data_IF_985136172413
#
_entry.id   IF_985136172413
#
_cell.length_a   1.000
_cell.length_b   1.000
_cell.length_c   1.000
_cell.angle_alpha   90.00
_cell.angle_beta   90.00
_cell.angle_gamma   90.00
#
_symmetry.space_group_name_H-M   'P 1'
#
loop_
_entity.id
_entity.type
_entity.pdbx_description
1 polymer ?
2 non-polymer ?
3 non-polymer ?
4 non-polymer ?
5 water ?
#
# COMPACT_ATOMS: atom_id res chain seq x y z
N UNK A 19 7.78 28.17 18.22
CA UNK A 19 7.00 27.05 17.69
C UNK A 19 5.93 27.52 16.71
N UNK A 20 6.03 27.13 15.43
CA UNK A 20 4.95 27.39 14.47
C UNK A 20 3.70 26.58 14.86
N UNK A 21 2.51 27.15 14.60
CA UNK A 21 1.23 26.47 14.75
C UNK A 21 0.58 26.43 13.36
N UNK A 22 -0.34 25.50 13.14
CA UNK A 22 -1.01 25.36 11.83
C UNK A 22 -2.54 25.42 11.95
N UNK A 23 -3.15 24.38 12.52
CA UNK A 23 -4.61 24.32 12.66
C UNK A 23 -4.94 23.85 14.06
N UNK A 24 -4.51 24.66 15.03
CA UNK A 24 -4.61 24.34 16.44
C UNK A 24 -3.69 23.21 16.84
N UNK A 25 -2.44 23.26 16.34
CA UNK A 25 -1.45 22.18 16.53
C UNK A 25 -0.03 22.74 16.45
N UNK A 26 0.78 22.58 17.52
CA UNK A 26 2.19 22.97 17.49
C UNK A 26 2.98 22.11 16.48
N UNK A 27 3.89 22.75 15.74
CA UNK A 27 4.76 22.05 14.80
C UNK A 27 6.20 22.39 15.17
N UNK A 28 6.77 21.61 16.11
CA UNK A 28 8.10 21.89 16.68
C UNK A 28 9.18 21.33 15.77
N UNK A 29 9.30 21.88 14.54
CA UNK A 29 10.19 21.34 13.49
C UNK A 29 11.36 22.25 13.18
N UNK A 30 11.40 23.47 13.73
CA UNK A 30 12.51 24.36 13.48
C UNK A 30 13.76 23.99 14.26
N UNK A 31 14.88 24.70 14.01
CA UNK A 31 15.07 25.80 13.05
C UNK A 31 15.02 25.38 11.56
N UNK A 32 15.33 24.11 11.26
CA UNK A 32 15.51 23.67 9.87
C UNK A 32 14.31 23.87 8.95
N UNK A 33 13.09 23.63 9.44
CA UNK A 33 11.87 23.65 8.63
C UNK A 33 10.94 24.79 9.00
N UNK A 34 10.64 25.67 8.02
CA UNK A 34 9.85 26.90 8.23
C UNK A 34 8.75 27.08 7.17
N UNK A 35 7.95 28.15 7.31
CA UNK A 35 6.94 28.56 6.33
C UNK A 35 5.96 27.41 6.03
N UNK A 36 5.33 26.92 7.09
CA UNK A 36 4.41 25.80 7.04
C UNK A 36 3.10 26.14 6.36
N UNK A 37 2.62 25.25 5.45
CA UNK A 37 1.26 25.32 4.92
C UNK A 37 0.56 24.01 5.20
N UNK A 38 -0.65 24.10 5.71
CA UNK A 38 -1.49 22.94 5.94
C UNK A 38 -1.71 22.17 4.61
N UNK A 39 -1.60 20.83 4.65
CA UNK A 39 -1.91 19.92 3.54
C UNK A 39 -3.14 19.10 3.90
N UNK A 40 -3.12 18.48 5.07
CA UNK A 40 -4.17 17.56 5.46
C UNK A 40 -3.97 16.94 6.84
N UNK A 41 -4.85 16.02 7.18
CA UNK A 41 -4.80 15.31 8.46
C UNK A 41 -5.60 14.05 8.37
N UNK A 42 -5.42 13.18 9.34
CA UNK A 42 -6.15 11.92 9.38
C UNK A 42 -5.93 11.24 10.71
N UNK A 43 -6.27 9.95 10.82
CA UNK A 43 -6.06 9.19 12.06
C UNK A 43 -4.58 9.16 12.47
N UNK A 44 -3.67 9.09 11.46
CA UNK A 44 -2.22 9.14 11.61
C UNK A 44 -1.71 10.40 12.34
N UNK A 45 -2.39 11.54 12.16
CA UNK A 45 -1.94 12.82 12.68
C UNK A 45 -2.17 13.89 11.64
N UNK A 46 -1.21 14.83 11.47
CA UNK A 46 -1.35 15.98 10.56
C UNK A 46 -0.13 16.15 9.63
N UNK A 47 -0.37 16.65 8.40
CA UNK A 47 0.66 16.84 7.45
C UNK A 47 0.64 18.26 6.92
N UNK A 48 1.83 18.84 6.80
CA UNK A 48 2.08 20.16 6.26
C UNK A 48 3.17 20.03 5.27
N UNK A 49 3.27 21.01 4.35
CA UNK A 49 4.51 21.30 3.65
C UNK A 49 5.28 22.36 4.45
N UNK A 50 6.60 22.34 4.31
CA UNK A 50 7.51 23.28 4.98
C UNK A 50 8.67 23.53 4.09
N UNK A 51 9.27 24.72 4.17
CA UNK A 51 10.53 25.04 3.50
C UNK A 51 11.69 24.45 4.31
N UNK A 52 12.47 23.57 3.66
CA UNK A 52 13.66 22.96 4.24
C UNK A 52 14.81 23.95 4.00
N UNK A 53 15.31 24.60 5.06
CA UNK A 53 16.37 25.63 4.96
C UNK A 53 17.78 25.05 4.74
N UNK A 54 17.97 23.72 4.79
CA UNK A 54 19.23 23.07 4.35
C UNK A 54 19.17 22.75 2.85
N UNK A 55 18.18 21.96 2.39
CA UNK A 55 18.11 21.55 0.97
C UNK A 55 17.42 22.58 0.09
N UNK A 56 16.79 23.62 0.66
CA UNK A 56 16.15 24.71 -0.07
C UNK A 56 14.98 24.23 -0.95
N UNK A 57 14.18 23.27 -0.43
CA UNK A 57 12.97 22.75 -1.10
C UNK A 57 11.84 22.67 -0.09
N UNK A 58 10.60 22.71 -0.56
CA UNK A 58 9.51 22.39 0.32
C UNK A 58 9.47 20.87 0.43
N UNK A 59 9.05 20.40 1.60
CA UNK A 59 9.04 18.99 1.97
C UNK A 59 7.72 18.70 2.60
N UNK A 60 7.35 17.45 2.70
CA UNK A 60 6.19 17.06 3.46
C UNK A 60 6.69 16.71 4.85
N UNK A 61 5.94 17.14 5.87
CA UNK A 61 6.23 16.81 7.25
C UNK A 61 4.96 16.37 7.87
N UNK A 62 4.93 15.15 8.39
CA UNK A 62 3.77 14.65 9.10
C UNK A 62 4.10 14.47 10.55
N UNK A 63 3.22 15.03 11.41
CA UNK A 63 3.29 14.98 12.86
C UNK A 63 2.50 13.78 13.35
N UNK A 64 3.22 12.84 13.96
CA UNK A 64 2.65 11.63 14.53
C UNK A 64 2.74 11.78 16.05
N UNK A 65 1.65 11.46 16.73
CA UNK A 65 1.51 11.55 18.20
C UNK A 65 0.96 10.21 18.64
N UNK A 66 1.77 9.14 18.55
CA UNK A 66 1.23 7.78 18.67
C UNK A 66 1.33 7.12 20.04
N UNK A 67 1.90 7.78 21.04
CA UNK A 67 2.44 7.04 22.16
C UNK A 67 1.38 6.57 23.14
N UNK A 68 0.15 7.13 23.06
CA UNK A 68 -0.93 6.66 23.96
C UNK A 68 -1.64 5.40 23.41
N UNK A 69 -1.34 4.96 22.15
CA UNK A 69 -1.98 3.78 21.55
C UNK A 69 -0.95 2.84 20.94
N UNK A 70 -0.91 1.57 21.45
CA UNK A 70 0.03 0.53 20.92
C UNK A 70 -0.04 0.34 19.38
N UNK A 71 -1.24 0.43 18.81
CA UNK A 71 -1.44 0.21 17.37
C UNK A 71 -0.85 1.36 16.58
N UNK A 72 -0.87 2.59 17.13
CA UNK A 72 -0.28 3.73 16.44
C UNK A 72 1.22 3.65 16.53
N UNK A 73 1.77 3.23 17.69
CA UNK A 73 3.22 2.95 17.85
C UNK A 73 3.69 1.87 16.84
N UNK A 74 2.86 0.85 16.63
CA UNK A 74 3.17 -0.26 15.68
C UNK A 74 3.26 0.26 14.27
N UNK A 75 2.26 1.02 13.86
CA UNK A 75 2.24 1.60 12.53
C UNK A 75 3.42 2.52 12.31
N UNK A 76 3.72 3.37 13.30
CA UNK A 76 4.86 4.28 13.28
C UNK A 76 6.20 3.52 13.16
N UNK A 77 6.40 2.49 13.98
CA UNK A 77 7.63 1.75 13.95
C UNK A 77 7.83 0.99 12.63
N UNK A 78 6.80 0.32 12.11
CA UNK A 78 6.88 -0.38 10.85
C UNK A 78 7.28 0.55 9.75
N UNK A 79 6.57 1.69 9.67
CA UNK A 79 6.80 2.74 8.66
C UNK A 79 8.26 3.20 8.71
N UNK A 80 8.74 3.56 9.90
CA UNK A 80 10.07 4.10 10.04
C UNK A 80 11.11 3.05 9.68
N UNK A 81 11.02 1.85 10.28
CA UNK A 81 12.02 0.77 10.09
C UNK A 81 12.09 0.43 8.56
N UNK A 82 10.93 0.18 7.94
CA UNK A 82 10.89 -0.20 6.53
C UNK A 82 11.45 0.89 5.66
N UNK A 83 10.90 2.10 5.79
CA UNK A 83 11.28 3.17 4.89
C UNK A 83 12.71 3.63 5.05
N UNK A 84 13.30 3.53 6.23
CA UNK A 84 14.73 3.85 6.35
C UNK A 84 15.66 2.78 5.71
N UNK A 85 15.21 1.53 5.65
CA UNK A 85 15.96 0.45 5.02
C UNK A 85 15.84 0.57 3.52
N UNK A 86 14.63 0.84 3.02
CA UNK A 86 14.40 0.81 1.59
C UNK A 86 14.96 2.02 0.92
N UNK A 87 15.46 1.81 -0.31
CA UNK A 87 15.93 2.89 -1.14
C UNK A 87 15.54 2.62 -2.58
N UNK A 88 14.52 3.32 -3.09
CA UNK A 88 13.99 3.03 -4.41
C UNK A 88 13.24 4.21 -4.95
N UNK A 89 13.44 4.52 -6.24
CA UNK A 89 12.80 5.63 -6.93
C UNK A 89 11.27 5.67 -6.82
N UNK A 90 10.60 4.48 -6.73
CA UNK A 90 9.13 4.36 -6.66
C UNK A 90 8.63 4.08 -5.28
N UNK A 91 9.47 4.35 -4.24
CA UNK A 91 9.10 4.18 -2.88
C UNK A 91 9.43 5.50 -2.19
N UNK A 92 8.45 6.06 -1.43
CA UNK A 92 8.70 7.31 -0.71
C UNK A 92 9.84 6.99 0.34
N UNK A 93 10.74 7.89 0.49
CA UNK A 93 11.80 7.73 1.48
C UNK A 93 11.40 8.44 2.76
N UNK A 94 12.19 8.29 3.80
CA UNK A 94 12.25 9.28 4.88
C UNK A 94 13.54 10.12 4.80
N UNK A 95 13.40 11.41 4.77
CA UNK A 95 14.54 12.32 4.69
C UNK A 95 15.09 12.69 6.02
N UNK A 96 14.21 12.82 7.01
CA UNK A 96 14.58 13.34 8.31
C UNK A 96 13.49 12.93 9.29
N UNK A 97 13.86 12.84 10.58
CA UNK A 97 12.88 12.60 11.63
C UNK A 97 13.25 13.58 12.72
N UNK A 98 12.27 14.33 13.20
CA UNK A 98 12.46 15.27 14.29
C UNK A 98 11.69 14.74 15.51
N UNK A 99 12.37 14.71 16.63
CA UNK A 99 11.72 14.45 17.91
C UNK A 99 12.56 15.01 19.04
N UNK A 100 11.98 15.11 20.23
CA UNK A 100 12.66 15.54 21.47
C UNK A 100 14.00 14.79 21.73
N UNK A 101 14.95 15.43 22.42
CA UNK A 101 16.22 14.73 22.68
C UNK A 101 16.18 13.60 23.69
N UNK A 102 15.13 13.48 24.49
CA UNK A 102 15.02 12.40 25.49
C UNK A 102 13.70 11.66 25.30
N UNK A 103 13.60 10.41 25.80
CA UNK A 103 12.35 9.63 25.73
C UNK A 103 11.22 10.33 26.49
N UNK A 104 11.57 10.90 27.62
CA UNK A 104 10.67 11.56 28.58
C UNK A 104 9.98 12.73 27.92
N UNK A 105 10.76 13.52 27.14
CA UNK A 105 10.26 14.71 26.44
C UNK A 105 9.66 14.43 25.10
N UNK A 106 9.83 13.19 24.57
CA UNK A 106 9.30 12.83 23.28
C UNK A 106 7.81 12.48 23.36
N UNK A 107 6.95 13.40 22.91
CA UNK A 107 5.49 13.19 22.79
C UNK A 107 5.07 13.13 21.32
N UNK A 108 5.88 13.67 20.40
CA UNK A 108 5.57 13.66 18.99
C UNK A 108 6.77 13.16 18.17
N UNK A 109 6.49 12.65 16.98
CA UNK A 109 7.52 12.33 15.97
C UNK A 109 7.11 13.03 14.71
N UNK A 110 8.03 13.84 14.14
CA UNK A 110 7.80 14.46 12.85
C UNK A 110 8.61 13.70 11.79
N UNK A 111 7.94 13.18 10.76
CA UNK A 111 8.63 12.42 9.70
C UNK A 111 8.62 13.28 8.49
N UNK A 112 9.83 13.53 7.95
CA UNK A 112 10.02 14.44 6.83
C UNK A 112 10.21 13.61 5.61
N UNK A 113 9.44 13.91 4.54
CA UNK A 113 9.48 13.19 3.29
C UNK A 113 9.40 14.13 2.13
N UNK A 114 9.81 13.62 0.93
CA UNK A 114 9.74 14.41 -0.30
C UNK A 114 8.29 14.80 -0.49
N UNK A 115 8.06 16.05 -0.87
CA UNK A 115 6.72 16.58 -1.02
C UNK A 115 6.25 16.21 -2.42
N UNK A 116 5.07 15.65 -2.52
CA UNK A 116 4.53 15.25 -3.83
C UNK A 116 3.25 16.07 -4.12
N UNK A 117 2.97 16.36 -5.39
CA UNK A 117 1.89 17.29 -5.82
C UNK A 117 0.54 16.73 -5.46
N UNK A 118 0.34 15.44 -5.70
CA UNK A 118 -0.97 14.83 -5.58
C UNK A 118 -0.84 13.31 -5.36
N UNK A 119 -1.96 12.61 -5.46
CA UNK A 119 -1.99 11.17 -5.32
C UNK A 119 -2.96 10.61 -6.33
N UNK A 120 -2.96 9.28 -6.52
CA UNK A 120 -3.74 8.67 -7.60
C UNK A 120 -5.26 8.73 -7.28
N UNK A 121 -5.64 8.72 -5.98
CA UNK A 121 -7.05 8.89 -5.59
C UNK A 121 -7.58 10.20 -6.10
N UNK A 122 -6.86 11.27 -5.83
CA UNK A 122 -7.25 12.63 -6.20
C UNK A 122 -7.28 12.77 -7.70
N UNK A 123 -6.26 12.24 -8.36
CA UNK A 123 -6.15 12.35 -9.81
C UNK A 123 -7.31 11.61 -10.49
N UNK A 124 -7.64 10.42 -10.02
CA UNK A 124 -8.74 9.64 -10.58
C UNK A 124 -10.13 10.31 -10.34
N UNK A 125 -10.30 11.05 -9.26
CA UNK A 125 -11.58 11.76 -9.07
C UNK A 125 -11.79 12.88 -10.14
N UNK A 126 -10.71 13.51 -10.65
CA UNK A 126 -10.73 14.70 -11.51
C UNK A 126 -10.27 14.49 -12.98
N UNK A 127 -9.48 13.43 -13.27
CA UNK A 127 -8.78 13.33 -14.56
C UNK A 127 -9.02 12.00 -15.24
N UNK A 128 -9.38 12.05 -16.54
CA UNK A 128 -9.25 10.88 -17.44
C UNK A 128 -7.75 10.60 -17.67
N UNK A 129 -7.35 9.34 -17.51
CA UNK A 129 -5.97 8.90 -17.81
C UNK A 129 -5.88 8.38 -19.24
N UNK A 130 -4.88 8.83 -20.01
CA UNK A 130 -4.64 8.21 -21.31
C UNK A 130 -4.13 6.78 -21.07
N UNK A 131 -4.28 5.89 -22.07
CA UNK A 131 -3.65 4.59 -21.99
C UNK A 131 -2.14 4.70 -21.69
N UNK A 132 -1.41 5.65 -22.28
CA UNK A 132 0.00 5.86 -21.95
C UNK A 132 0.26 6.22 -20.48
N UNK A 133 -0.60 7.01 -19.88
CA UNK A 133 -0.52 7.30 -18.44
C UNK A 133 -0.78 6.07 -17.61
N UNK A 134 -1.79 5.28 -17.97
CA UNK A 134 -2.15 4.06 -17.22
C UNK A 134 -0.97 3.09 -17.23
N UNK A 135 -0.38 2.97 -18.43
CA UNK A 135 0.77 2.06 -18.65
C UNK A 135 1.98 2.47 -17.76
N UNK A 136 2.34 3.75 -17.78
CA UNK A 136 3.44 4.30 -17.01
C UNK A 136 3.19 4.21 -15.49
N UNK A 137 2.01 4.53 -15.04
CA UNK A 137 1.68 4.38 -13.62
C UNK A 137 1.80 2.95 -13.17
N UNK A 138 1.18 2.03 -13.95
CA UNK A 138 1.23 0.59 -13.58
C UNK A 138 2.65 0.05 -13.56
N UNK A 139 3.44 0.48 -14.54
CA UNK A 139 4.86 0.07 -14.59
C UNK A 139 5.54 0.50 -13.29
N UNK A 140 5.38 1.76 -12.93
CA UNK A 140 6.01 2.30 -11.71
C UNK A 140 5.59 1.59 -10.43
N UNK A 141 4.26 1.34 -10.28
CA UNK A 141 3.71 0.58 -9.15
C UNK A 141 4.41 -0.76 -9.08
N UNK A 142 4.44 -1.51 -10.21
CA UNK A 142 5.01 -2.86 -10.19
C UNK A 142 6.52 -2.84 -9.94
N UNK A 143 7.20 -1.80 -10.44
CA UNK A 143 8.69 -1.67 -10.28
C UNK A 143 8.99 -1.49 -8.78
N UNK A 144 8.25 -0.61 -8.10
CA UNK A 144 8.33 -0.41 -6.66
C UNK A 144 7.99 -1.68 -5.90
N UNK A 145 6.92 -2.33 -6.32
CA UNK A 145 6.51 -3.58 -5.65
C UNK A 145 7.49 -4.71 -5.82
N UNK A 146 8.17 -4.80 -6.97
CA UNK A 146 9.23 -5.79 -7.13
C UNK A 146 10.25 -5.65 -6.04
N UNK A 147 10.68 -4.43 -5.78
CA UNK A 147 11.66 -4.15 -4.75
C UNK A 147 11.09 -4.55 -3.37
N UNK A 148 9.87 -4.12 -3.06
CA UNK A 148 9.24 -4.41 -1.77
C UNK A 148 9.19 -5.95 -1.53
N UNK A 149 8.64 -6.69 -2.50
CA UNK A 149 8.52 -8.13 -2.46
C UNK A 149 9.88 -8.84 -2.44
N UNK A 150 10.89 -8.26 -3.13
CA UNK A 150 12.27 -8.82 -3.09
C UNK A 150 12.85 -8.76 -1.69
N UNK A 151 12.34 -7.85 -0.82
CA UNK A 151 12.81 -7.72 0.56
C UNK A 151 11.98 -8.61 1.49
N UNK A 152 11.13 -9.52 0.90
CA UNK A 152 10.19 -10.35 1.63
C UNK A 152 9.19 -9.56 2.48
N UNK A 153 8.85 -8.33 2.01
CA UNK A 153 7.89 -7.47 2.66
C UNK A 153 6.60 -7.46 1.80
N UNK A 154 5.48 -7.40 2.46
CA UNK A 154 4.15 -7.17 1.89
C UNK A 154 3.69 -5.80 2.33
N UNK A 155 3.22 -4.97 1.38
CA UNK A 155 2.71 -3.65 1.70
C UNK A 155 1.40 -3.74 2.47
N UNK A 156 0.47 -4.52 1.93
CA UNK A 156 -0.82 -4.90 2.53
C UNK A 156 -1.89 -3.78 2.56
N UNK A 157 -1.63 -2.60 1.99
CA UNK A 157 -2.69 -1.60 1.89
C UNK A 157 -2.53 -0.76 0.65
N UNK A 158 -2.29 -1.42 -0.48
CA UNK A 158 -2.06 -0.68 -1.72
C UNK A 158 -3.42 -0.16 -2.19
N UNK A 159 -3.48 1.11 -2.52
CA UNK A 159 -4.69 1.78 -2.99
C UNK A 159 -4.33 3.09 -3.60
N UNK A 160 -5.22 3.70 -4.38
CA UNK A 160 -4.83 4.98 -5.02
C UNK A 160 -4.30 6.08 -4.12
N UNK A 161 -4.82 6.24 -2.91
CA UNK A 161 -4.36 7.32 -2.03
C UNK A 161 -2.95 7.03 -1.48
N UNK A 162 -2.46 5.79 -1.56
CA UNK A 162 -1.10 5.45 -1.18
C UNK A 162 -0.13 5.50 -2.33
N UNK A 163 -0.54 6.07 -3.48
CA UNK A 163 0.36 6.19 -4.63
C UNK A 163 0.48 7.69 -4.87
N UNK A 164 1.59 8.26 -4.48
CA UNK A 164 1.87 9.68 -4.64
C UNK A 164 2.46 10.00 -6.01
N UNK A 165 2.13 11.19 -6.54
CA UNK A 165 2.53 11.65 -7.86
C UNK A 165 3.04 13.05 -7.83
N UNK A 166 4.02 13.31 -8.65
CA UNK A 166 4.58 14.65 -8.82
C UNK A 166 4.07 15.24 -10.15
N UNK A 167 4.53 16.42 -10.57
CA UNK A 167 3.90 17.13 -11.68
C UNK A 167 4.28 16.51 -13.01
N UNK A 168 5.28 15.62 -13.03
CA UNK A 168 5.71 14.87 -14.20
C UNK A 168 5.32 13.43 -14.09
N UNK A 169 4.33 13.12 -13.28
CA UNK A 169 3.75 11.77 -13.15
C UNK A 169 4.75 10.70 -12.66
N UNK A 170 5.84 11.10 -11.94
CA UNK A 170 6.66 10.13 -11.22
C UNK A 170 5.83 9.66 -10.03
N UNK A 171 5.85 8.34 -9.73
CA UNK A 171 4.98 7.74 -8.75
C UNK A 171 5.80 7.13 -7.66
N UNK A 172 5.31 7.28 -6.44
CA UNK A 172 5.96 6.73 -5.24
C UNK A 172 4.91 6.11 -4.30
N UNK A 173 5.16 4.85 -3.91
CA UNK A 173 4.32 4.11 -3.02
C UNK A 173 4.60 4.68 -1.63
N UNK A 174 3.58 5.01 -0.86
CA UNK A 174 3.75 5.42 0.53
C UNK A 174 2.91 4.57 1.48
N UNK A 175 3.03 4.86 2.79
CA UNK A 175 2.28 4.27 3.89
C UNK A 175 2.55 2.79 4.11
N UNK A 176 3.58 2.51 4.90
CA UNK A 176 3.95 1.15 5.21
C UNK A 176 3.56 0.74 6.63
N UNK A 177 2.59 1.43 7.21
CA UNK A 177 2.17 1.16 8.58
C UNK A 177 1.46 -0.16 8.78
N UNK A 178 0.93 -0.76 7.71
CA UNK A 178 0.37 -2.11 7.73
C UNK A 178 1.27 -3.18 7.13
N UNK A 179 2.48 -2.85 6.77
CA UNK A 179 3.36 -3.81 6.12
C UNK A 179 3.84 -4.91 7.03
N UNK A 180 4.15 -6.09 6.43
CA UNK A 180 4.63 -7.25 7.18
C UNK A 180 5.65 -8.00 6.39
N UNK A 181 6.46 -8.76 7.10
CA UNK A 181 7.27 -9.77 6.46
C UNK A 181 6.33 -10.83 6.00
N UNK A 182 6.56 -11.34 4.79
CA UNK A 182 5.78 -12.42 4.24
C UNK A 182 5.88 -13.69 5.05
N UNK A 183 4.78 -14.38 5.22
CA UNK A 183 4.73 -15.58 6.05
C UNK A 183 3.76 -16.59 5.49
N UNK A 184 4.06 -17.09 4.28
CA UNK A 184 3.14 -18.02 3.62
C UNK A 184 2.73 -19.27 4.37
N UNK A 185 3.58 -19.81 5.26
CA UNK A 185 3.22 -21.06 5.95
C UNK A 185 2.24 -20.85 7.10
N UNK A 186 2.01 -19.57 7.53
CA UNK A 186 1.04 -19.22 8.56
C UNK A 186 -0.10 -18.38 7.94
N UNK A 187 -0.39 -18.56 6.65
CA UNK A 187 -1.39 -17.75 5.97
C UNK A 187 -2.85 -18.19 6.23
N UNK A 188 -3.05 -19.46 6.62
CA UNK A 188 -4.38 -20.01 6.66
C UNK A 188 -5.15 -19.52 7.89
N UNK A 189 -6.44 -19.22 7.70
CA UNK A 189 -7.33 -18.92 8.81
C UNK A 189 -8.75 -19.41 8.42
N UNK A 190 -9.70 -19.25 9.34
CA UNK A 190 -11.08 -19.59 9.09
C UNK A 190 -11.83 -18.56 8.29
N UNK A 191 -13.10 -18.87 8.09
CA UNK A 191 -14.00 -18.10 7.24
C UNK A 191 -14.44 -16.78 7.96
N UNK A 192 -14.43 -15.66 7.27
CA UNK A 192 -14.91 -14.37 7.81
C UNK A 192 -14.03 -13.88 8.98
N UNK A 193 -12.69 -14.09 8.90
CA UNK A 193 -11.74 -13.60 9.89
C UNK A 193 -11.55 -12.13 9.68
N UNK A 194 -11.56 -11.31 10.77
CA UNK A 194 -11.50 -9.84 10.64
C UNK A 194 -10.18 -9.40 10.04
N UNK A 195 -10.20 -8.29 9.30
CA UNK A 195 -9.02 -7.80 8.63
C UNK A 195 -9.02 -6.29 8.66
N UNK A 196 -7.82 -5.67 8.63
CA UNK A 196 -7.67 -4.23 8.83
C UNK A 196 -7.54 -3.43 7.52
N UNK A 197 -6.82 -3.95 6.53
CA UNK A 197 -6.58 -3.16 5.31
C UNK A 197 -7.85 -2.78 4.53
N UNK A 198 -7.75 -1.78 3.68
CA UNK A 198 -8.88 -1.11 2.99
C UNK A 198 -9.74 -2.06 2.16
N UNK A 199 -11.08 -2.04 2.44
CA UNK A 199 -12.01 -3.06 1.95
C UNK A 199 -12.00 -3.28 0.43
N UNK A 200 -12.13 -2.22 -0.32
CA UNK A 200 -12.29 -2.30 -1.77
C UNK A 200 -11.09 -3.00 -2.48
N UNK A 201 -9.95 -3.09 -1.84
CA UNK A 201 -8.70 -3.60 -2.47
C UNK A 201 -8.30 -4.95 -1.86
N UNK A 202 -9.18 -5.56 -1.05
CA UNK A 202 -8.95 -6.88 -0.41
C UNK A 202 -9.22 -8.03 -1.34
N UNK A 203 -8.23 -8.95 -1.42
CA UNK A 203 -8.32 -10.15 -2.24
C UNK A 203 -9.45 -11.05 -1.71
N UNK A 204 -10.10 -11.85 -2.59
CA UNK A 204 -11.25 -12.64 -2.14
C UNK A 204 -10.92 -13.60 -1.00
N UNK A 205 -9.69 -14.20 -1.04
CA UNK A 205 -9.18 -15.15 -0.02
C UNK A 205 -9.15 -14.61 1.38
N UNK A 206 -9.01 -13.27 1.56
CA UNK A 206 -9.10 -12.63 2.90
C UNK A 206 -10.41 -12.94 3.62
N UNK A 207 -11.51 -12.96 2.85
CA UNK A 207 -12.84 -13.20 3.37
C UNK A 207 -13.10 -14.70 3.59
N UNK A 208 -12.25 -15.55 3.01
CA UNK A 208 -12.41 -17.01 2.94
C UNK A 208 -11.45 -17.79 3.83
N UNK A 209 -10.12 -17.64 3.70
CA UNK A 209 -9.15 -18.51 4.41
C UNK A 209 -7.73 -17.97 4.53
N UNK A 210 -7.53 -16.66 4.35
CA UNK A 210 -6.19 -16.03 4.33
C UNK A 210 -6.10 -14.87 5.29
N UNK A 211 -4.95 -14.83 5.96
CA UNK A 211 -4.51 -13.72 6.83
C UNK A 211 -3.80 -12.63 6.05
N UNK A 212 -3.65 -12.76 4.74
CA UNK A 212 -2.94 -11.75 3.98
C UNK A 212 -1.45 -11.71 4.25
N UNK A 213 -0.83 -12.88 4.42
CA UNK A 213 0.61 -13.03 4.67
C UNK A 213 1.39 -13.52 3.45
N UNK A 214 0.81 -13.42 2.24
CA UNK A 214 1.54 -13.79 1.00
C UNK A 214 1.52 -12.61 0.01
N UNK A 215 2.49 -12.64 -0.88
CA UNK A 215 2.72 -11.56 -1.87
C UNK A 215 1.54 -11.37 -2.81
N UNK A 216 0.80 -12.47 -3.07
CA UNK A 216 -0.39 -12.45 -3.92
C UNK A 216 -1.48 -11.45 -3.40
N UNK A 217 -1.47 -11.06 -2.10
CA UNK A 217 -2.46 -10.09 -1.59
C UNK A 217 -2.23 -8.69 -2.24
N UNK A 218 -0.96 -8.35 -2.42
CA UNK A 218 -0.60 -7.08 -3.01
C UNK A 218 -0.90 -7.03 -4.50
N UNK A 219 -0.66 -8.14 -5.21
CA UNK A 219 -1.01 -8.22 -6.64
C UNK A 219 -2.48 -7.97 -6.86
N UNK A 220 -3.35 -8.56 -6.03
CA UNK A 220 -4.80 -8.33 -6.14
C UNK A 220 -5.06 -6.85 -6.04
N UNK A 221 -4.46 -6.18 -5.04
CA UNK A 221 -4.70 -4.76 -4.89
C UNK A 221 -4.28 -3.97 -6.12
N UNK A 222 -3.15 -4.30 -6.66
CA UNK A 222 -2.68 -3.66 -7.89
C UNK A 222 -3.69 -3.83 -9.07
N UNK A 223 -4.19 -5.06 -9.24
CA UNK A 223 -5.25 -5.39 -10.17
C UNK A 223 -6.43 -4.46 -10.01
N UNK A 224 -6.86 -4.21 -8.76
CA UNK A 224 -8.01 -3.33 -8.48
C UNK A 224 -7.69 -1.88 -8.91
N UNK A 225 -6.45 -1.45 -8.70
CA UNK A 225 -5.97 -0.11 -9.03
C UNK A 225 -5.95 0.01 -10.48
N UNK A 226 -5.45 -1.02 -11.20
CA UNK A 226 -5.44 -1.03 -12.64
C UNK A 226 -6.86 -0.87 -13.19
N UNK A 227 -7.77 -1.66 -12.71
CA UNK A 227 -9.20 -1.52 -13.15
C UNK A 227 -9.76 -0.10 -12.87
N UNK A 228 -9.44 0.47 -11.72
CA UNK A 228 -9.87 1.79 -11.37
C UNK A 228 -9.24 2.84 -12.28
N UNK A 229 -7.99 2.62 -12.71
CA UNK A 229 -7.39 3.50 -13.73
C UNK A 229 -8.10 3.48 -15.07
N UNK A 230 -8.63 2.32 -15.44
CA UNK A 230 -9.29 2.18 -16.73
C UNK A 230 -10.66 2.93 -16.77
N UNK A 231 -11.37 3.05 -15.64
CA UNK A 231 -12.73 3.60 -15.64
C UNK A 231 -12.94 4.77 -14.68
N UNK A 232 -11.93 5.15 -13.86
CA UNK A 232 -12.05 6.14 -12.77
C UNK A 232 -13.07 5.73 -11.73
N UNK A 233 -13.38 4.45 -11.59
CA UNK A 233 -14.33 4.03 -10.54
C UNK A 233 -13.78 2.78 -9.90
N UNK A 234 -13.88 2.60 -8.57
CA UNK A 234 -13.43 1.33 -8.00
C UNK A 234 -14.19 0.15 -8.59
N UNK A 235 -13.46 -0.91 -8.92
CA UNK A 235 -14.08 -2.08 -9.55
C UNK A 235 -14.97 -2.87 -8.56
N UNK A 236 -14.61 -2.98 -7.28
CA UNK A 236 -15.33 -3.81 -6.28
C UNK A 236 -15.62 -2.94 -5.03
N UNK A 237 -16.56 -2.00 -5.16
CA UNK A 237 -16.82 -1.09 -4.06
C UNK A 237 -17.78 -1.69 -3.01
N UNK A 238 -17.33 -2.72 -2.28
CA UNK A 238 -18.17 -3.36 -1.28
C UNK A 238 -18.47 -2.45 -0.10
N UNK A 239 -19.67 -2.59 0.48
CA UNK A 239 -20.15 -1.71 1.57
C UNK A 239 -19.96 -2.33 2.94
N UNK A 240 -19.47 -3.56 2.99
CA UNK A 240 -19.17 -4.17 4.26
C UNK A 240 -18.46 -5.48 3.99
N UNK A 241 -17.94 -6.09 5.03
CA UNK A 241 -17.03 -7.22 4.94
C UNK A 241 -17.40 -8.25 3.87
N UNK A 242 -18.57 -8.92 3.96
CA UNK A 242 -18.89 -10.01 3.00
C UNK A 242 -19.37 -9.47 1.66
N UNK A 243 -19.98 -8.25 1.64
CA UNK A 243 -20.37 -7.61 0.38
C UNK A 243 -19.16 -7.47 -0.56
N UNK A 244 -17.96 -7.33 -0.01
CA UNK A 244 -16.72 -7.26 -0.81
C UNK A 244 -16.54 -8.53 -1.66
N UNK A 245 -16.70 -9.72 -1.06
CA UNK A 245 -16.77 -10.97 -1.82
C UNK A 245 -17.91 -10.99 -2.85
N UNK A 246 -19.13 -10.45 -2.54
CA UNK A 246 -20.30 -10.39 -3.46
C UNK A 246 -19.87 -9.65 -4.79
N UNK A 247 -19.24 -8.48 -4.61
CA UNK A 247 -18.82 -7.69 -5.75
C UNK A 247 -17.75 -8.50 -6.57
N UNK A 248 -16.79 -9.11 -5.91
CA UNK A 248 -15.73 -9.83 -6.59
C UNK A 248 -16.33 -10.95 -7.45
N UNK A 249 -17.13 -11.77 -6.83
CA UNK A 249 -17.79 -12.89 -7.54
C UNK A 249 -18.79 -12.40 -8.60
N UNK A 250 -19.43 -11.26 -8.38
CA UNK A 250 -20.29 -10.67 -9.39
C UNK A 250 -19.61 -10.46 -10.72
N UNK A 251 -18.28 -10.18 -10.73
CA UNK A 251 -17.54 -9.96 -11.99
C UNK A 251 -16.78 -11.23 -12.42
N UNK A 252 -16.08 -11.88 -11.47
CA UNK A 252 -15.27 -13.06 -11.82
C UNK A 252 -16.15 -14.26 -12.11
N UNK A 253 -17.32 -14.28 -11.51
CA UNK A 253 -18.23 -15.40 -11.62
C UNK A 253 -17.89 -16.46 -10.59
N UNK A 254 -18.69 -17.52 -10.56
CA UNK A 254 -18.47 -18.63 -9.67
C UNK A 254 -17.08 -19.25 -9.81
N UNK A 255 -16.37 -19.53 -8.71
CA UNK A 255 -15.11 -20.27 -8.86
C UNK A 255 -15.28 -21.67 -9.40
N UNK A 256 -14.25 -22.11 -10.10
CA UNK A 256 -14.17 -23.46 -10.67
C UNK A 256 -14.06 -24.47 -9.56
N UNK A 257 -14.40 -25.73 -9.91
CA UNK A 257 -14.29 -26.85 -8.97
C UNK A 257 -12.86 -26.89 -8.39
N UNK A 258 -11.89 -26.73 -9.25
CA UNK A 258 -10.48 -26.83 -8.88
C UNK A 258 -10.10 -25.78 -7.87
N UNK A 259 -10.51 -24.53 -8.11
CA UNK A 259 -10.26 -23.47 -7.15
C UNK A 259 -11.02 -23.64 -5.84
N UNK A 260 -12.22 -24.20 -5.90
CA UNK A 260 -12.98 -24.54 -4.68
C UNK A 260 -12.26 -25.63 -3.90
N UNK A 261 -11.73 -26.64 -4.57
CA UNK A 261 -11.00 -27.73 -3.91
C UNK A 261 -9.76 -27.28 -3.14
N UNK A 262 -9.17 -26.14 -3.52
CA UNK A 262 -8.08 -25.53 -2.77
C UNK A 262 -8.55 -24.86 -1.46
N UNK A 263 -9.87 -24.59 -1.30
CA UNK A 263 -10.42 -24.07 -0.06
C UNK A 263 -10.85 -25.28 0.78
N UNK A 264 -9.99 -25.68 1.72
CA UNK A 264 -10.23 -26.88 2.52
C UNK A 264 -11.21 -26.58 3.66
N UNK A 265 -11.16 -25.34 4.21
CA UNK A 265 -12.06 -24.96 5.30
C UNK A 265 -13.55 -25.10 4.81
N UNK A 266 -14.31 -25.89 5.51
CA UNK A 266 -15.67 -26.26 5.12
C UNK A 266 -16.64 -25.08 5.16
N UNK A 267 -16.53 -24.20 6.18
CA UNK A 267 -17.37 -23.00 6.24
C UNK A 267 -17.17 -22.18 4.99
N UNK A 268 -15.93 -21.95 4.56
CA UNK A 268 -15.67 -21.12 3.41
C UNK A 268 -16.17 -21.82 2.15
N UNK A 269 -15.83 -23.13 1.99
CA UNK A 269 -16.24 -23.88 0.79
C UNK A 269 -17.76 -23.95 0.67
N UNK A 270 -18.41 -24.28 1.76
CA UNK A 270 -19.85 -24.46 1.76
C UNK A 270 -20.57 -23.14 1.54
N UNK A 271 -19.97 -22.04 2.01
CA UNK A 271 -20.54 -20.73 1.68
C UNK A 271 -20.52 -20.56 0.16
N UNK A 272 -19.39 -20.75 -0.46
CA UNK A 272 -19.31 -20.64 -1.91
C UNK A 272 -20.22 -21.58 -2.68
N UNK A 273 -20.29 -22.83 -2.24
CA UNK A 273 -21.19 -23.80 -2.87
C UNK A 273 -22.67 -23.41 -2.73
N UNK A 274 -23.03 -22.65 -1.69
CA UNK A 274 -24.41 -22.23 -1.45
C UNK A 274 -24.90 -21.16 -2.43
N UNK A 275 -24.00 -20.49 -3.17
CA UNK A 275 -24.37 -19.34 -4.02
C UNK A 275 -24.87 -19.84 -5.36
N UNK A 276 -25.88 -19.19 -5.94
CA UNK A 276 -26.25 -19.55 -7.32
C UNK A 276 -25.10 -19.35 -8.28
N UNK A 277 -25.06 -20.18 -9.35
CA UNK A 277 -24.04 -20.06 -10.41
C UNK A 277 -24.07 -18.66 -11.01
N UNK A 278 -22.90 -17.98 -11.10
CA UNK A 278 -22.76 -16.65 -11.68
C UNK A 278 -21.71 -16.76 -12.78
N UNK A 279 -22.02 -16.21 -13.96
CA UNK A 279 -21.12 -16.16 -15.10
C UNK A 279 -20.12 -14.99 -14.97
N UNK A 280 -18.95 -15.21 -15.54
CA UNK A 280 -17.89 -14.22 -15.63
C UNK A 280 -18.35 -13.05 -16.51
N UNK A 281 -18.16 -11.83 -16.04
CA UNK A 281 -18.39 -10.62 -16.83
C UNK A 281 -17.08 -10.39 -17.60
N UNK A 282 -17.07 -10.38 -18.95
CA UNK A 282 -15.81 -10.23 -19.66
C UNK A 282 -15.23 -8.84 -19.45
N UNK A 283 -13.92 -8.77 -19.34
CA UNK A 283 -13.26 -7.49 -19.07
C UNK A 283 -13.56 -6.49 -20.17
N UNK A 284 -13.62 -6.96 -21.42
CA UNK A 284 -13.80 -6.04 -22.54
C UNK A 284 -15.24 -5.46 -22.62
N UNK A 285 -16.17 -6.03 -21.86
CA UNK A 285 -17.50 -5.45 -21.66
C UNK A 285 -17.52 -4.45 -20.53
N UNK A 286 -16.76 -4.69 -19.43
CA UNK A 286 -16.63 -3.69 -18.41
C UNK A 286 -15.75 -2.53 -18.83
N UNK A 287 -14.76 -2.76 -19.70
CA UNK A 287 -13.75 -1.76 -20.10
C UNK A 287 -13.68 -1.73 -21.64
N UNK A 288 -14.76 -1.27 -22.28
CA UNK A 288 -14.79 -1.26 -23.76
C UNK A 288 -13.70 -0.47 -24.47
N UNK A 289 -13.14 0.55 -23.81
CA UNK A 289 -12.13 1.42 -24.46
C UNK A 289 -10.69 1.03 -24.09
N UNK A 290 -10.54 -0.05 -23.26
CA UNK A 290 -9.23 -0.44 -22.77
C UNK A 290 -8.41 -1.15 -23.81
N UNK A 291 -7.10 -1.03 -23.67
CA UNK A 291 -6.12 -1.73 -24.48
C UNK A 291 -6.28 -3.22 -24.17
N UNK A 292 -6.31 -4.07 -25.18
CA UNK A 292 -6.55 -5.50 -24.94
C UNK A 292 -5.44 -6.17 -24.10
N UNK A 293 -4.20 -5.72 -24.27
CA UNK A 293 -3.08 -6.23 -23.46
C UNK A 293 -3.23 -5.83 -22.01
N UNK A 294 -3.70 -4.58 -21.75
CA UNK A 294 -3.98 -4.17 -20.35
C UNK A 294 -5.04 -5.10 -19.74
N UNK A 295 -6.05 -5.52 -20.54
CA UNK A 295 -7.12 -6.34 -20.00
C UNK A 295 -6.61 -7.74 -19.76
N UNK A 296 -5.64 -8.20 -20.55
CA UNK A 296 -5.05 -9.52 -20.35
C UNK A 296 -4.28 -9.54 -19.02
N UNK A 297 -3.46 -8.53 -18.77
CA UNK A 297 -2.74 -8.42 -17.49
C UNK A 297 -3.72 -8.26 -16.30
N UNK A 298 -4.79 -7.44 -16.45
CA UNK A 298 -5.80 -7.29 -15.45
C UNK A 298 -6.35 -8.61 -15.02
N UNK A 299 -6.68 -9.45 -15.98
CA UNK A 299 -7.27 -10.78 -15.75
C UNK A 299 -6.34 -11.64 -14.91
N UNK A 300 -5.03 -11.56 -15.17
CA UNK A 300 -4.04 -12.34 -14.46
C UNK A 300 -3.80 -11.86 -13.05
N UNK A 301 -3.97 -10.56 -12.82
CA UNK A 301 -3.81 -9.98 -11.50
C UNK A 301 -5.07 -10.25 -10.67
N UNK A 302 -6.27 -10.22 -11.32
CA UNK A 302 -7.53 -10.47 -10.63
C UNK A 302 -8.00 -11.91 -10.81
N UNK A 303 -7.10 -12.84 -10.58
CA UNK A 303 -7.38 -14.27 -10.58
C UNK A 303 -7.86 -14.65 -9.18
N UNK A 304 -8.92 -15.42 -9.12
CA UNK A 304 -9.56 -15.81 -7.86
C UNK A 304 -8.55 -16.61 -6.95
N UNK A 305 -7.91 -17.62 -7.54
CA UNK A 305 -7.02 -18.52 -6.85
C UNK A 305 -5.66 -17.81 -6.68
N UNK A 306 -5.26 -17.53 -5.42
CA UNK A 306 -3.99 -16.81 -5.25
C UNK A 306 -2.75 -17.55 -5.71
N UNK A 307 -2.77 -18.87 -5.75
CA UNK A 307 -1.69 -19.64 -6.31
C UNK A 307 -1.56 -19.47 -7.80
N UNK A 308 -2.61 -19.12 -8.50
CA UNK A 308 -2.59 -18.99 -9.94
C UNK A 308 -2.38 -17.52 -10.37
N UNK A 309 -2.47 -16.59 -9.43
CA UNK A 309 -2.35 -15.15 -9.62
C UNK A 309 -0.95 -14.86 -10.10
N UNK A 310 -0.84 -13.95 -11.04
CA UNK A 310 0.48 -13.58 -11.56
C UNK A 310 1.36 -12.97 -10.44
N UNK A 311 2.69 -13.18 -10.49
CA UNK A 311 3.64 -12.55 -9.60
C UNK A 311 4.16 -11.26 -10.15
N UNK A 312 4.77 -10.45 -9.28
CA UNK A 312 5.21 -9.09 -9.67
C UNK A 312 6.16 -9.13 -10.84
N UNK A 313 7.16 -10.03 -10.81
CA UNK A 313 8.14 -10.10 -11.90
C UNK A 313 7.54 -10.56 -13.23
N UNK A 314 6.58 -11.49 -13.18
CA UNK A 314 5.80 -11.85 -14.38
C UNK A 314 4.98 -10.71 -14.91
N UNK A 315 4.32 -9.97 -14.04
CA UNK A 315 3.52 -8.81 -14.41
C UNK A 315 4.42 -7.81 -15.17
N UNK A 316 5.60 -7.52 -14.66
CA UNK A 316 6.54 -6.59 -15.34
C UNK A 316 6.93 -7.04 -16.75
N UNK A 317 7.11 -8.37 -16.95
CA UNK A 317 7.43 -9.06 -18.21
C UNK A 317 6.19 -9.18 -19.15
N UNK A 318 4.98 -8.73 -18.72
CA UNK A 318 3.78 -8.88 -19.53
C UNK A 318 3.83 -7.94 -20.76
N UNK A 319 3.36 -8.43 -21.92
CA UNK A 319 3.36 -7.59 -23.15
C UNK A 319 2.83 -6.18 -23.01
N UNK A 320 1.82 -5.93 -22.14
CA UNK A 320 1.33 -4.59 -21.92
C UNK A 320 2.45 -3.59 -21.56
N UNK A 321 3.44 -4.03 -20.73
CA UNK A 321 4.52 -3.15 -20.27
C UNK A 321 5.83 -3.25 -21.08
N UNK A 322 5.81 -3.82 -22.28
CA UNK A 322 7.02 -4.04 -23.11
C UNK A 322 7.82 -2.78 -23.38
N UNK A 323 7.18 -1.62 -23.47
CA UNK A 323 7.95 -0.41 -23.78
C UNK A 323 8.83 -0.01 -22.62
N UNK A 324 8.47 -0.43 -21.37
CA UNK A 324 9.19 -0.04 -20.18
C UNK A 324 10.03 -1.17 -19.65
N UNK A 325 9.68 -2.42 -19.92
CA UNK A 325 10.26 -3.54 -19.17
C UNK A 325 11.77 -3.59 -19.38
N UNK A 326 12.50 -3.63 -18.31
CA UNK A 326 13.94 -3.72 -18.32
C UNK A 326 14.41 -4.25 -16.96
N UNK A 327 14.56 -5.59 -16.80
CA UNK A 327 14.89 -6.15 -15.47
C UNK A 327 16.18 -5.64 -14.87
N UNK A 328 17.12 -5.22 -15.69
CA UNK A 328 18.38 -4.62 -15.20
C UNK A 328 18.17 -3.26 -14.60
N UNK A 329 17.05 -2.61 -14.91
CA UNK A 329 16.68 -1.32 -14.34
C UNK A 329 15.47 -1.41 -13.42
N UNK A 330 15.26 -2.59 -12.79
CA UNK A 330 14.14 -2.83 -11.88
C UNK A 330 14.84 -3.47 -10.70
N UNK A 331 15.42 -2.63 -9.85
CA UNK A 331 16.25 -3.18 -8.78
C UNK A 331 15.51 -3.92 -7.69
N UNK A 332 16.30 -4.74 -7.03
CA UNK A 332 15.87 -5.48 -5.87
C UNK A 332 16.62 -5.05 -4.62
N UNK A 333 16.08 -5.41 -3.47
CA UNK A 333 16.69 -5.09 -2.20
C UNK A 333 18.01 -5.92 -2.00
N UNK A 334 19.02 -5.31 -1.40
CA UNK A 334 20.29 -5.96 -1.04
C UNK A 334 20.11 -7.14 -0.12
N UNK A 335 19.13 -7.08 0.77
CA UNK A 335 18.93 -8.19 1.70
C UNK A 335 17.45 -8.31 2.08
N UNK A 336 16.95 -9.51 2.39
CA UNK A 336 15.56 -9.64 2.88
C UNK A 336 15.39 -8.90 4.19
N UNK A 337 14.25 -8.30 4.37
CA UNK A 337 13.95 -7.51 5.55
C UNK A 337 13.51 -8.44 6.66
N UNK A 338 13.94 -8.15 7.89
CA UNK A 338 13.44 -8.83 9.11
C UNK A 338 13.39 -7.82 10.26
N UNK A 339 12.28 -7.83 11.02
CA UNK A 339 12.19 -7.09 12.29
C UNK A 339 13.05 -7.83 13.35
N UNK A 340 13.33 -7.19 14.51
CA UNK A 340 14.08 -7.83 15.61
C UNK A 340 13.09 -8.53 16.55
N UNK A 343 7.59 -7.59 15.77
CA UNK A 343 6.76 -8.20 16.81
C UNK A 343 5.49 -7.39 17.11
N UNK A 344 4.38 -8.11 17.39
CA UNK A 344 3.04 -7.58 17.59
C UNK A 344 2.57 -7.67 19.08
N UNK A 345 3.35 -8.34 19.99
CA UNK A 345 2.97 -8.46 21.42
C UNK A 345 3.52 -7.30 22.28
N UNK A 346 4.29 -6.36 21.70
CA UNK A 346 5.13 -5.47 22.49
C UNK A 346 4.32 -4.31 23.07
N UNK A 347 4.47 -3.93 24.35
CA UNK A 347 3.67 -2.82 24.86
C UNK A 347 4.01 -1.49 24.19
N UNK A 348 3.06 -0.53 24.16
CA UNK A 348 3.33 0.81 23.61
C UNK A 348 4.55 1.47 24.28
N UNK A 349 4.85 1.14 25.56
CA UNK A 349 6.06 1.67 26.22
C UNK A 349 7.35 1.08 25.64
N UNK A 350 7.38 -0.20 25.27
CA UNK A 350 8.54 -0.75 24.58
C UNK A 350 8.62 -0.18 23.14
N UNK A 351 7.49 -0.04 22.44
CA UNK A 351 7.54 0.44 21.07
C UNK A 351 8.09 1.88 21.00
N UNK A 352 7.73 2.75 21.99
CA UNK A 352 8.31 4.09 22.14
C UNK A 352 9.82 4.04 22.19
N UNK A 353 10.39 3.10 22.98
CA UNK A 353 11.84 2.87 23.06
C UNK A 353 12.43 2.56 21.70
N UNK A 354 11.79 1.66 20.95
CA UNK A 354 12.29 1.26 19.65
C UNK A 354 12.20 2.43 18.65
N UNK A 355 11.12 3.20 18.71
CA UNK A 355 10.96 4.43 17.91
C UNK A 355 12.08 5.44 18.26
N UNK A 356 12.38 5.58 19.54
CA UNK A 356 13.48 6.42 20.00
C UNK A 356 14.84 6.00 19.37
N UNK A 357 15.27 4.75 19.59
CA UNK A 357 16.47 4.16 18.94
C UNK A 357 16.53 4.32 17.41
N UNK A 358 15.44 4.02 16.74
CA UNK A 358 15.34 4.02 15.27
C UNK A 358 15.49 5.44 14.70
N UNK A 359 15.11 6.49 15.48
CA UNK A 359 15.15 7.88 15.04
C UNK A 359 16.42 8.62 15.46
N UNK A 360 17.30 7.98 16.23
CA UNK A 360 18.47 8.56 16.81
C UNK A 360 19.47 9.14 15.77
N UNK A 361 19.61 8.47 14.61
CA UNK A 361 20.54 8.91 13.55
C UNK A 361 20.25 10.33 13.01
N UNK A 362 19.02 10.85 13.24
CA UNK A 362 18.64 12.18 12.80
C UNK A 362 18.92 13.25 13.81
N UNK A 363 19.42 12.92 15.01
CA UNK A 363 19.77 13.91 15.99
C UNK A 363 21.17 14.45 15.69
N UNK A 364 21.44 15.73 16.03
CA UNK A 364 22.83 16.26 15.98
C UNK A 364 23.98 15.30 16.38
N UNK A 365 24.69 14.77 15.37
CA UNK A 365 25.86 13.92 15.56
C UNK A 365 25.66 12.51 15.05
X LIG B 1 -14.91 -4.35 7.44
X LIG B 1 -15.13 -4.85 6.05
X LIG B 1 -15.85 -4.95 8.38
X LIG B 1 -15.07 -2.85 7.37
X LIG B 1 -13.49 -4.68 7.88
X LIG C 1 -8.63 6.14 1.16
X LIG C 1 -9.24 4.77 1.34
X LIG C 1 -9.46 6.87 -0.23
X LIG C 1 -9.36 7.15 2.43
X LIG D 1 -13.30 12.02 -14.25
X LIG D 1 -13.01 11.25 -15.52
X LIG D 1 -14.96 12.62 -14.41
X LIG D 1 -13.60 10.82 -12.99
X LIG E 1 -2.93 -2.96 13.11
X LIG E 1 -1.97 -1.92 12.57
X LIG E 1 -4.52 -2.16 13.14
X LIG E 1 -3.24 -4.08 11.77
X LIG F 1 -17.21 2.58 5.31
X LIG F 1 -17.28 2.67 3.86
X LIG F 1 -18.30 1.73 5.80
X LIG F 1 -15.93 2.01 5.72
X LIG F 1 -17.34 3.92 5.89
X LIG G 1 -3.40 5.10 10.78
X LIG G 1 -1.44 5.63 12.07
X LIG G 1 0.43 6.25 13.43
X LIG G 1 1.22 6.34 12.29
X LIG G 1 0.68 6.11 11.03
X LIG G 1 -0.66 5.73 10.93
X LIG G 1 2.32 4.91 9.55
X LIG G 1 1.12 7.51 7.73
X LIG G 1 0.29 7.54 6.46
X LIG G 1 -0.22 9.97 5.88
X LIG G 1 0.73 12.80 3.47
X LIG G 1 1.98 10.79 3.04
X LIG G 1 1.32 10.17 4.09
X LIG G 1 1.42 8.80 4.63
X LIG G 1 2.40 12.84 1.63
X LIG G 1 2.31 14.38 -0.10
X LIG G 1 -1.77 16.83 -1.51
X LIG G 1 4.36 13.55 0.46
X LIG G 1 3.78 12.78 1.45
X LIG G 1 -2.77 5.26 12.04
X LIG G 1 -0.89 5.87 13.31
X LIG G 1 1.56 6.21 9.78
X LIG G 1 0.79 6.54 8.59
X LIG G 1 2.03 8.32 7.92
X LIG G 1 0.53 8.73 5.68
X LIG G 1 0.37 10.86 4.82
X LIG G 1 0.07 12.16 4.50
X LIG G 1 1.67 12.11 2.70
X LIG G 1 2.13 7.88 4.26
X LIG G 1 1.67 13.67 0.87
X LIG G 1 1.58 15.19 -0.89
X LIG G 1 0.14 15.35 -0.85
X LIG G 1 -0.27 16.72 -1.36
X LIG G 1 -2.29 15.79 -2.37
X LIG G 1 -2.02 14.50 -1.81
X LIG G 1 -0.52 14.25 -1.69
X LIG G 1 3.64 14.35 -0.33
X LIG G 1 4.78 11.79 2.46
X LIG G 1 -4.34 4.87 10.90
X LIG G 1 -2.96 4.37 10.28
X LIG G 1 -3.33 5.93 10.25
X LIG G 1 0.81 6.43 14.28
X LIG G 1 2.13 6.60 12.37
X LIG G 1 -1.03 5.55 10.08
X LIG G 1 2.82 4.98 8.71
X LIG G 1 1.69 4.17 9.48
X LIG G 1 2.93 4.75 10.29
X LIG G 1 0.51 6.76 5.92
X LIG G 1 -0.65 7.50 6.70
X LIG G 1 -1.17 9.83 5.74
X LIG G 1 -0.07 10.33 6.78
X LIG G 1 0.52 13.70 3.26
X LIG G 1 2.63 10.30 2.55
X LIG G 1 -2.20 16.75 -0.63
X LIG G 1 -2.00 17.70 -1.88
X LIG G 1 5.30 13.50 0.33
X LIG G 1 -1.43 5.81 14.09
X LIG G 1 2.21 6.93 9.94
X LIG G 1 0.21 5.96 8.32
X LIG G 1 -0.59 12.64 5.01
X LIG G 1 2.04 15.72 -1.43
X LIG G 1 -0.16 15.25 0.08
X LIG G 1 0.04 17.41 -0.72
X LIG G 1 0.16 16.90 -2.22
X LIG G 1 -2.42 13.82 -2.38
X LIG G 1 -2.44 14.44 -0.92
X LIG G 1 -0.13 14.24 -2.59
X LIG G 1 -0.37 13.38 -1.28
#
# INVERSE_FOLDING_TARGET
MAHHHHHHMAAAAAAGAGPEMVRGQVFDVGPRYTNLSYIGEGAYGMVCSAYDNVNKVRVAIKKISPFEHQTYCQRTLREIKILLRFRHENIIGINDIIRAPTIEQMKDVYIVQDLMETDLYKLLKTQHLSNDHICYFLYQILRGLKYIHSANVLHRDLKPSNLLLNTTCDLKICDFGLARVADPDHDHTGFLTEYVATRWYRAPEIMLNSKGYTKSIDIWSVGCILAEMLSNRPIFPGKHYLDQLNHILGILGSPSQEDLNCIINLKARNYLLSLPHKNKVPWNRLFPNADSKALDLLDKMLTFNPHKRIEVEQALAHPYLEQYYDPSDEPIAEAPFKFDMELDDLPKEKLKELIFEETARFQPGYRS
SO4 S O1 O2 O3 O4
DMS S O C1 C2
DMS S O C1 C2
DMS S O C1 C2
SO4 S O1 O2 O3 O4
EVQ C1 C3 C5 C6 C7 C8 C10 C12 C14 C16 C19 C21 C22 C23 C25 C27 C31 C36 C37 O2 C4 C9 N11 O13 N15 C17 C18 C20 O24 N26 N28 C29 C30 O32 C33 C34 N35 CL1 H42 H41 H40 H44 H45 H46 H49 H48 H47 H51 H52 H53 H54 H56 H57 H62 H63 H68 H43 H39 H50 H55 H58 H59 H60 H61 H65 H64 H66 H67
#
